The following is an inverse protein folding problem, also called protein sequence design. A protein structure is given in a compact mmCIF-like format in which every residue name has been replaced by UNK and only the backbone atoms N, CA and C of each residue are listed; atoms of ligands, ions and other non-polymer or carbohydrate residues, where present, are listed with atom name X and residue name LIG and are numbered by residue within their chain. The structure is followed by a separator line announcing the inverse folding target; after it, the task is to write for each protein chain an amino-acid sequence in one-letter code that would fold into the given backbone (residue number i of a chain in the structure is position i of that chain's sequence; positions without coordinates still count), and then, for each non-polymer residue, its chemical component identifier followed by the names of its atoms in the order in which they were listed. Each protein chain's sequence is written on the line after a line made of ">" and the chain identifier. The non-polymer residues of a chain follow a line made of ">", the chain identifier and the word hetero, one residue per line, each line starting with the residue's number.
data_IF_884528569556
#
_entry.id   IF_884528569556
#
_cell.length_a   1.000
_cell.length_b   1.000
_cell.length_c   1.000
_cell.angle_alpha   90.00
_cell.angle_beta   90.00
_cell.angle_gamma   90.00
#
_symmetry.space_group_name_H-M   'P 1'
#
loop_
_entity.id
_entity.type
_entity.pdbx_description
1 polymer ?
#
# COMPACT_ATOMS: atom_id res chain seq x y z
N UNK A 1 -16.11 -58.22 -3.93
CA UNK A 1 -15.26 -57.26 -4.54
C UNK A 1 -15.33 -56.01 -4.09
N UNK A 2 -15.24 -54.76 -3.41
CA UNK A 2 -16.04 -53.65 -3.76
C UNK A 2 -14.92 -52.66 -4.19
N UNK A 3 -15.20 -51.65 -4.53
CA UNK A 3 -14.40 -50.65 -5.73
C UNK A 3 -13.65 -49.86 -4.72
N UNK A 4 -12.27 -49.46 -4.79
CA UNK A 4 -11.69 -48.45 -3.91
C UNK A 4 -11.94 -47.45 -4.68
N UNK A 5 -12.70 -46.19 -3.83
CA UNK A 5 -12.62 -44.61 -4.38
C UNK A 5 -10.83 -44.35 -3.88
N UNK A 6 -10.57 -43.41 -4.97
CA UNK A 6 -9.17 -42.71 -4.55
C UNK A 6 -9.29 -41.91 -3.45
N UNK A 7 -8.87 -41.66 -2.51
CA UNK A 7 -8.84 -40.63 -1.58
C UNK A 7 -8.22 -39.72 -2.27
N UNK A 8 -8.84 -38.03 -2.41
CA UNK A 8 -8.27 -36.87 -3.02
C UNK A 8 -7.23 -36.47 -1.86
N UNK A 9 -5.96 -36.53 -2.26
CA UNK A 9 -5.12 -36.10 -1.86
C UNK A 9 -5.52 -34.40 -1.42
N UNK A 10 -5.35 -34.05 -0.44
CA UNK A 10 -5.61 -32.89 0.32
C UNK A 10 -4.39 -31.69 0.24
N UNK A 11 -4.15 -30.87 -0.73
CA UNK A 11 -3.20 -30.31 -1.16
C UNK A 11 -3.25 -29.70 0.38
N UNK A 12 -1.90 -28.96 0.79
CA UNK A 12 -1.66 -28.61 2.16
C UNK A 12 -1.76 -27.39 1.90
N UNK A 13 -2.75 -26.99 2.64
CA UNK A 13 -3.83 -25.46 2.75
C UNK A 13 -2.90 -24.23 2.71
N UNK A 14 -3.16 -23.37 1.43
CA UNK A 14 -2.69 -22.51 0.85
C UNK A 14 -2.68 -21.25 2.62
N UNK A 15 -2.19 -21.13 2.93
CA UNK A 15 -1.96 -19.97 3.83
C UNK A 15 -2.81 -18.57 3.33
N UNK A 16 -3.72 -18.40 4.19
CA UNK A 16 -4.69 -16.89 3.99
C UNK A 16 -4.09 -15.93 3.90
N UNK A 17 -3.96 -15.07 2.55
CA UNK A 17 -3.32 -14.14 2.46
C UNK A 17 -3.65 -12.96 3.40
N UNK A 18 -2.90 -12.00 3.89
CA UNK A 18 -2.90 -10.80 3.92
C UNK A 18 -4.34 -9.98 3.44
N UNK A 19 -4.60 -9.50 2.24
CA UNK A 19 -4.98 -8.61 1.37
C UNK A 19 -5.83 -10.50 0.27
N UNK A 20 -6.32 -10.08 0.03
CA UNK A 20 -7.05 -10.62 -1.39
C UNK A 20 -7.97 -10.15 -1.94
N UNK A 21 -8.00 -9.91 -3.74
CA UNK A 21 -8.57 -9.14 -4.08
C UNK A 21 -9.17 -10.01 -5.15
N UNK A 22 -10.52 -10.18 -5.37
CA UNK A 22 -11.48 -10.66 -6.55
C UNK A 22 -12.02 -9.97 -7.70
N UNK A 23 -11.73 -10.14 -8.85
CA UNK A 23 -12.97 -9.65 -9.64
C UNK A 23 -13.34 -8.33 -9.08
N UNK A 24 -12.22 -7.42 -9.04
CA UNK A 24 -12.92 -5.57 -8.49
C UNK A 24 -13.43 -4.78 -9.44
N UNK A 25 -14.89 -4.29 -9.57
CA UNK A 25 -14.75 -3.08 -10.52
C UNK A 25 -15.09 -2.44 -9.70
N UNK A 26 -14.91 -0.99 -10.07
CA UNK A 26 -14.91 0.41 -9.04
C UNK A 26 -14.90 1.60 -9.87
N UNK A 27 -15.16 2.59 -10.12
CA UNK A 27 -14.55 3.92 -10.83
C UNK A 27 -15.84 5.12 -10.29
N UNK A 28 -15.95 6.18 -10.56
CA UNK A 28 -16.45 7.20 -10.46
C UNK A 28 -17.58 7.50 -11.14
N UNK A 29 -18.98 8.21 -10.81
CA UNK A 29 -20.27 8.52 -11.40
C UNK A 29 -20.35 7.12 -12.00
N UNK A 30 -20.83 7.12 -13.38
CA UNK A 30 -21.33 6.13 -14.23
C UNK A 30 -19.85 5.19 -15.07
N UNK A 31 -18.82 5.94 -14.56
CA UNK A 31 -17.72 5.31 -15.72
C UNK A 31 -16.95 4.13 -14.69
N UNK A 32 -16.65 2.95 -14.86
CA UNK A 32 -15.53 2.10 -14.26
C UNK A 32 -14.50 2.56 -15.21
N UNK A 33 -13.38 2.40 -14.08
CA UNK A 33 -11.89 2.82 -14.01
C UNK A 33 -11.15 1.40 -13.86
N UNK A 34 -11.97 0.46 -13.14
CA UNK A 34 -11.45 -0.74 -12.41
C UNK A 34 -12.13 -2.14 -13.34
N UNK A 35 -11.95 -2.74 -13.81
CA UNK A 35 -12.28 -3.72 -14.46
C UNK A 35 -12.60 -5.28 -14.01
N UNK A 36 -13.24 -5.84 -13.25
CA UNK A 36 -12.53 -7.67 -13.06
C UNK A 36 -11.08 -7.77 -12.19
N UNK A 37 -10.28 -6.49 -11.10
CA UNK A 37 -9.43 -6.51 -11.45
C UNK A 37 -9.05 -7.56 -9.97
N UNK A 38 -8.20 -8.72 -10.02
CA UNK A 38 -7.96 -9.40 -9.11
C UNK A 38 -6.21 -9.42 -8.47
N UNK A 39 -5.87 -9.05 -7.45
CA UNK A 39 -4.60 -9.27 -6.42
C UNK A 39 -4.77 -10.18 -5.03
N UNK A 40 -3.39 -10.10 -4.73
CA UNK A 40 -3.12 -10.63 -3.23
C UNK A 40 -1.84 -10.09 -2.71
N UNK A 41 -2.19 -10.00 -1.42
CA UNK A 41 -0.68 -9.70 -0.59
C UNK A 41 -0.25 -10.30 0.62
N UNK A 42 0.48 -10.81 0.62
CA UNK A 42 0.75 -12.00 1.56
C UNK A 42 0.98 -11.61 3.13
N UNK A 43 1.26 -12.39 4.13
CA UNK A 43 1.57 -11.72 5.69
C UNK A 43 3.17 -10.98 5.48
N UNK A 44 3.53 -9.95 5.60
CA UNK A 44 4.58 -8.99 5.47
C UNK A 44 5.43 -9.24 3.93
N UNK A 45 4.05 -8.90 3.20
CA UNK A 45 4.78 -9.15 1.76
C UNK A 45 4.88 -7.58 0.99
N UNK A 46 5.83 -7.24 0.61
CA UNK A 46 5.88 -6.15 -0.38
C UNK A 46 5.34 -5.76 -1.56
N UNK A 47 4.28 -5.84 -1.82
CA UNK A 47 4.05 -6.29 -3.31
C UNK A 47 4.05 -4.24 -4.44
N UNK A 48 4.27 -4.81 -5.13
CA UNK A 48 3.92 -3.55 -5.91
C UNK A 48 3.19 -3.83 -7.25
N UNK A 49 2.30 -2.05 -7.32
CA UNK A 49 1.32 -1.95 -8.87
C UNK A 49 1.85 -0.97 -9.50
N UNK A 50 2.41 -1.40 -10.62
CA UNK A 50 3.18 -0.37 -11.64
C UNK A 50 1.63 -0.36 -12.76
N UNK A 51 2.60 0.75 -13.51
CA UNK A 51 1.65 0.82 -14.93
C UNK A 51 1.32 2.36 -15.49
N UNK A 52 1.17 3.29 -16.46
CA UNK A 52 1.33 4.29 -16.54
C UNK A 52 -0.01 5.22 -16.25
N UNK A 53 0.04 6.36 -16.44
CA UNK A 53 -1.36 7.48 -15.69
C UNK A 53 -2.22 6.98 -16.09
N UNK A 54 -3.35 7.08 -14.90
CA UNK A 54 -4.72 6.27 -15.87
C UNK A 54 -4.92 5.22 -16.11
N UNK A 55 -3.90 4.45 -15.65
CA UNK A 55 -4.28 2.46 -15.06
C UNK A 55 -5.13 2.25 -14.17
N UNK A 56 -5.82 3.08 -13.55
CA UNK A 56 -6.56 2.91 -12.03
C UNK A 56 -5.73 2.48 -11.01
N UNK A 57 -4.33 2.53 -10.40
CA UNK A 57 -3.37 2.14 -9.57
C UNK A 57 -4.20 2.94 -8.42
N UNK A 58 -4.33 4.39 -8.25
CA UNK A 58 -4.92 5.08 -7.14
C UNK A 58 -6.46 5.44 -6.78
N UNK A 59 -7.18 4.91 -7.83
CA UNK A 59 -8.62 4.04 -7.57
C UNK A 59 -8.57 3.02 -6.65
N UNK A 60 -7.75 1.87 -7.52
CA UNK A 60 -7.55 0.11 -6.61
C UNK A 60 -7.35 0.78 -5.27
N UNK A 61 -6.26 1.70 -4.83
CA UNK A 61 -5.82 2.18 -3.43
C UNK A 61 -7.11 2.60 -2.55
N UNK A 62 -7.74 3.79 -3.33
CA UNK A 62 -9.09 4.29 -2.69
C UNK A 62 -10.41 3.50 -2.89
N UNK A 63 -10.22 2.19 -3.12
CA UNK A 63 -11.16 1.48 -3.13
C UNK A 63 -10.97 0.15 -1.90
N UNK A 64 -9.86 0.25 -1.95
CA UNK A 64 -9.03 -1.18 -1.10
C UNK A 64 -9.35 -0.09 0.33
N UNK A 65 -9.48 1.39 0.51
CA UNK A 65 -9.28 2.21 1.57
C UNK A 65 -10.94 2.47 2.17
N UNK A 66 -11.88 2.16 0.95
CA UNK A 66 -13.45 2.33 1.54
C UNK A 66 -13.55 3.74 1.11
N UNK A 67 -12.77 4.66 0.59
CA UNK A 67 -12.92 5.84 -0.05
C UNK A 67 -13.90 6.20 -1.39
N UNK A 68 -13.70 4.42 -2.26
CA UNK A 68 -14.18 4.77 -3.63
C UNK A 68 -15.20 3.37 -3.42
N UNK A 69 -16.51 3.32 -3.45
CA UNK A 69 -17.27 1.89 -3.31
C UNK A 69 -16.97 1.32 -4.44
N UNK A 70 -16.84 -0.16 -3.94
CA UNK A 70 -16.51 -1.43 -5.39
C UNK A 70 -18.52 -1.30 -6.16
N UNK A 71 -18.29 -1.79 -7.05
CA UNK A 71 -19.34 -2.23 -7.74
C UNK A 71 -19.40 -3.71 -8.12
N UNK A 72 -18.96 -4.38 -7.85
CA UNK A 72 -18.57 -5.84 -8.12
C UNK A 72 -17.46 -6.56 -7.45
N UNK A 73 -16.99 -7.34 -7.04
CA UNK A 73 -16.16 -8.37 -6.78
C UNK A 73 -16.02 -8.63 -5.25
N UNK A 74 -14.82 -8.74 -4.31
CA UNK A 74 -14.89 -9.04 -3.13
C UNK A 74 -13.15 -8.73 -2.72
N UNK A 75 -13.07 -7.86 -1.61
CA UNK A 75 -12.08 -8.03 -0.67
C UNK A 75 -12.37 -8.22 0.65
N UNK A 76 -10.91 -9.25 0.45
CA UNK A 76 -10.86 -9.59 1.82
C UNK A 76 -9.68 -9.15 2.60
N UNK A 77 -9.82 -8.83 3.84
CA UNK A 77 -8.08 -9.03 4.72
C UNK A 77 -8.20 -10.00 5.66
N UNK A 78 -7.11 -10.45 5.82
CA UNK A 78 -7.00 -11.62 6.68
C UNK A 78 -8.49 -12.54 6.67
N UNK A 79 -9.25 -12.92 5.40
CA UNK A 79 -9.75 -13.88 5.52
C UNK A 79 -11.32 -12.91 5.69
N UNK A 80 -11.47 -12.08 6.69
CA UNK A 80 -12.50 -11.12 7.00
C UNK A 80 -13.14 -10.45 5.64
N UNK A 81 -13.95 -9.94 5.26
CA UNK A 81 -15.11 -9.44 4.11
C UNK A 81 -14.85 -8.37 4.59
N UNK A 82 -14.21 -7.26 4.05
CA UNK A 82 -13.99 -5.81 4.25
C UNK A 82 -15.04 -5.01 2.72
N UNK A 83 -15.63 -5.63 1.64
CA UNK A 83 -15.87 -5.25 0.67
C UNK A 83 -17.53 -3.92 0.62
N UNK A 84 -17.04 -3.12 0.43
CA UNK A 84 -17.64 -1.58 1.00
C UNK A 84 -17.44 -1.02 2.07
N UNK A 85 -16.49 -1.54 3.21
CA UNK A 85 -16.81 -1.23 4.38
C UNK A 85 -16.69 0.12 3.91
N UNK A 86 -16.68 1.68 4.95
CA UNK A 86 -16.27 2.20 5.21
C UNK A 86 -14.97 2.35 5.76
N UNK A 87 -14.89 4.03 5.59
CA UNK A 87 -12.64 3.98 6.17
C UNK A 87 -12.17 3.65 7.48
N UNK A 88 -13.59 3.70 8.37
CA UNK A 88 -13.09 3.95 10.10
C UNK A 88 -13.37 2.49 10.25
N UNK A 89 -14.08 1.36 9.66
CA UNK A 89 -14.09 -0.14 9.70
C UNK A 89 -12.66 -0.48 9.25
N UNK A 90 -12.74 -0.51 8.06
CA UNK A 90 -10.97 -0.57 7.38
C UNK A 90 -10.35 -0.51 8.50
N UNK A 91 -9.49 0.89 8.43
CA UNK A 91 -8.69 1.09 9.41
C UNK A 91 -8.52 0.55 10.57
N UNK A 92 -9.17 0.49 11.34
CA UNK A 92 -9.76 -0.57 12.67
C UNK A 92 -9.48 -2.27 12.62
N UNK A 93 -10.16 -2.56 11.04
CA UNK A 93 -9.36 -4.07 10.92
C UNK A 93 -7.53 -4.20 10.31
N UNK A 94 -7.19 -2.66 10.17
CA UNK A 94 -5.80 -2.73 10.36
C UNK A 94 -5.22 -2.63 8.96
N UNK A 95 -6.40 -2.33 7.77
CA UNK A 95 -5.77 -1.29 6.83
C UNK A 95 -5.46 -0.15 7.04
N UNK A 96 -4.32 0.69 6.25
CA UNK A 96 -4.04 1.99 6.20
C UNK A 96 -3.60 2.76 5.14
N UNK A 97 -4.24 4.17 4.72
CA UNK A 97 -3.73 4.30 3.65
C UNK A 97 -2.88 5.52 3.44
N UNK A 98 -1.80 6.11 2.83
CA UNK A 98 -1.28 7.28 2.53
C UNK A 98 -1.69 7.45 1.10
N UNK A 99 -2.07 8.63 1.09
CA UNK A 99 -2.51 9.29 -0.05
C UNK A 99 -1.12 9.83 -0.80
N UNK A 100 -1.15 10.01 -1.99
CA UNK A 100 -0.03 10.88 -2.68
C UNK A 100 -0.01 12.30 -1.96
N UNK A 101 -0.98 13.07 -2.44
CA UNK A 101 -1.14 14.53 -1.79
C UNK A 101 -1.99 14.48 -0.42
N UNK A 102 -2.28 15.96 -0.12
CA UNK A 102 -2.76 16.15 1.26
C UNK A 102 -2.77 15.01 2.49
N UNK A 103 -1.70 14.56 2.45
CA UNK A 103 -1.35 13.78 3.47
C UNK A 103 -1.01 13.83 4.99
N UNK A 104 -0.67 15.36 5.35
CA UNK A 104 0.33 15.81 6.46
C UNK A 104 -1.02 17.00 7.05
N UNK A 105 -1.02 17.89 7.88
CA UNK A 105 -1.80 18.94 8.44
C UNK A 105 -0.91 20.43 8.52
N UNK A 106 -0.83 20.65 7.54
CA UNK A 106 0.84 21.46 7.34
C UNK A 106 0.23 22.79 8.31
N UNK A 107 -0.72 23.37 9.30
CA UNK A 107 -0.93 23.76 10.39
C UNK A 107 -0.66 23.65 11.58
N UNK A 108 -0.22 22.17 11.85
CA UNK A 108 0.47 21.79 13.35
C UNK A 108 1.84 21.53 13.09
N UNK A 109 2.24 21.14 14.03
CA UNK A 109 3.49 20.18 14.69
C UNK A 109 3.58 19.41 14.30
N UNK A 110 4.68 18.45 13.74
CA UNK A 110 5.30 17.33 13.10
C UNK A 110 4.80 16.50 14.37
N UNK A 111 5.13 16.38 15.77
CA UNK A 111 4.32 15.96 16.62
C UNK A 111 2.89 15.87 16.91
N UNK A 112 2.07 16.72 16.87
CA UNK A 112 0.21 17.20 16.47
C UNK A 112 -0.19 16.17 15.50
N UNK A 113 0.30 16.36 14.68
CA UNK A 113 0.57 15.53 13.17
C UNK A 113 0.37 13.54 13.57
N UNK A 114 1.68 13.89 14.07
CA UNK A 114 1.76 12.44 14.55
C UNK A 114 1.11 11.63 15.64
N UNK A 115 0.37 12.54 16.70
CA UNK A 115 -0.95 11.90 17.82
C UNK A 115 -2.20 11.91 17.27
N UNK A 116 -2.25 13.21 16.34
CA UNK A 116 -3.51 12.83 15.56
C UNK A 116 -3.62 11.60 14.76
N UNK A 117 -2.46 11.00 14.21
CA UNK A 117 -2.51 9.34 13.69
C UNK A 117 -2.83 8.77 14.52
N UNK A 118 -2.95 8.49 16.05
CA UNK A 118 -3.05 7.48 17.47
C UNK A 118 -4.50 7.92 17.59
N UNK A 119 -5.39 8.29 16.89
CA UNK A 119 -6.57 8.38 17.33
C UNK A 119 -7.39 7.12 17.58
N UNK A 120 -6.95 6.19 17.14
CA UNK A 120 -7.74 4.62 17.50
C UNK A 120 -7.06 4.18 18.88
N UNK A 121 -6.12 4.50 19.38
CA UNK A 121 -5.79 4.51 20.97
C UNK A 121 -5.22 5.55 21.20
N UNK A 122 -5.80 6.90 21.84
CA UNK A 122 -5.01 7.87 22.46
C UNK A 122 -4.87 7.68 23.48
N UNK A 123 -4.55 7.07 24.65
CA UNK A 123 -3.78 6.28 25.74
C UNK A 123 -1.91 6.23 25.75
N UNK A 124 -2.08 5.62 23.92
CA UNK A 124 -0.67 5.42 23.65
C UNK A 124 0.19 6.24 22.80
N UNK A 125 -0.35 7.23 22.78
CA UNK A 125 -0.25 8.16 21.37
C UNK A 125 1.26 8.12 21.55
N UNK A 126 1.86 8.93 22.87
CA UNK A 126 3.01 9.45 22.58
C UNK A 126 4.07 8.11 23.08
N UNK A 127 4.17 6.80 23.38
CA UNK A 127 4.78 6.04 23.16
C UNK A 127 5.03 5.40 21.82
N UNK A 128 3.70 5.53 21.27
CA UNK A 128 3.52 5.08 19.84
C UNK A 128 4.59 6.14 18.53
N UNK A 129 4.22 7.41 19.12
CA UNK A 129 4.84 8.53 18.52
C UNK A 129 6.38 8.78 18.96
N UNK A 130 7.09 8.20 19.81
CA UNK A 130 8.68 8.08 20.26
C UNK A 130 8.91 6.43 19.19
N UNK A 131 8.07 5.51 19.41
CA UNK A 131 8.66 4.16 18.04
C UNK A 131 8.23 4.82 16.69
N UNK A 132 7.79 5.38 16.79
CA UNK A 132 7.58 5.50 15.49
C UNK A 132 8.60 6.72 14.80
N UNK A 133 9.51 7.30 15.30
CA UNK A 133 10.24 8.52 15.40
C UNK A 133 11.85 8.02 15.34
N UNK A 134 12.17 6.85 16.12
CA UNK A 134 13.05 6.04 15.56
C UNK A 134 13.82 5.60 14.39
N UNK A 135 11.93 5.17 13.37
CA UNK A 135 11.96 5.21 12.08
C UNK A 135 12.37 6.13 10.80
N UNK A 136 12.20 7.58 11.48
CA UNK A 136 12.31 8.92 10.92
C UNK A 136 13.01 9.76 11.73
N UNK A 137 14.22 9.12 12.14
CA UNK A 137 15.37 10.74 12.89
C UNK A 137 14.80 12.17 12.25
N UNK A 138 14.96 12.32 10.73
CA UNK A 138 14.49 13.61 10.95
C UNK A 138 13.20 14.46 11.67
N UNK A 139 12.46 13.29 11.94
CA UNK A 139 10.89 13.78 12.07
C UNK A 139 11.50 14.51 14.01
N UNK A 140 11.65 13.44 14.61
CA UNK A 140 12.49 13.22 16.06
C UNK A 140 12.88 14.94 16.09
N UNK A 141 13.90 15.26 15.37
CA UNK A 141 14.90 16.32 14.97
C UNK A 141 13.93 17.58 15.01
N UNK A 142 12.75 17.52 14.11
CA UNK A 142 11.97 18.82 13.67
C UNK A 142 9.91 18.51 14.07
N UNK A 143 10.34 18.17 15.59
CA UNK A 143 9.03 17.43 16.31
C UNK A 143 8.30 18.84 16.40
N UNK A 144 8.77 19.98 16.67
CA UNK A 144 8.37 21.38 16.83
C UNK A 144 8.06 22.15 15.94
N UNK A 145 8.24 21.81 14.73
CA UNK A 145 8.57 22.40 13.23
C UNK A 145 7.21 22.04 12.70
N UNK A 146 6.11 23.25 12.16
CA UNK A 146 4.83 23.13 11.48
C UNK A 146 5.63 21.96 10.43
N UNK A 147 4.34 21.22 9.96
CA UNK A 147 4.64 20.12 8.99
C UNK A 147 4.26 21.10 7.63
N UNK A 148 3.90 22.12 7.54
CA UNK A 148 4.02 23.13 5.96
C UNK A 148 5.08 24.05 5.89
N UNK A 149 6.31 23.16 7.08
CA UNK A 149 8.15 23.95 6.39
C UNK A 149 8.78 22.79 6.46
N UNK A 150 8.12 21.61 5.89
CA UNK A 150 8.73 20.94 5.72
C UNK A 150 8.86 20.19 4.58
N UNK A 151 9.89 19.64 3.62
CA UNK A 151 10.71 19.64 2.70
C UNK A 151 9.29 18.23 1.73
N UNK A 152 9.34 18.32 0.62
CA UNK A 152 8.41 16.90 0.14
C UNK A 152 8.95 15.78 0.78
N UNK A 153 9.96 15.47 0.94
CA UNK A 153 10.47 14.27 1.16
C UNK A 153 10.13 13.82 2.52
N UNK A 154 10.67 14.97 3.38
CA UNK A 154 10.07 15.18 5.15
C UNK A 154 8.37 14.58 5.05
N UNK A 155 7.93 15.32 4.48
CA UNK A 155 6.10 15.73 4.67
C UNK A 155 5.62 14.20 4.33
N UNK A 156 6.54 13.57 3.24
CA UNK A 156 6.32 11.41 3.07
C UNK A 156 6.52 11.51 4.01
N UNK A 157 7.82 11.25 4.87
CA UNK A 157 7.75 10.60 5.61
C UNK A 157 6.83 11.03 7.16
N UNK A 158 6.56 12.11 7.42
CA UNK A 158 5.72 12.03 8.45
C UNK A 158 4.65 11.79 7.78
N UNK A 159 3.82 11.60 6.42
CA UNK A 159 2.63 10.75 6.38
C UNK A 159 2.57 9.09 6.51
N UNK A 160 4.03 8.93 6.42
CA UNK A 160 4.12 7.44 6.56
C UNK A 160 3.83 7.12 7.92
N UNK A 161 5.04 8.16 8.89
CA UNK A 161 4.71 8.11 10.17
C UNK A 161 3.68 8.02 10.89
N UNK A 162 2.25 8.91 10.20
CA UNK A 162 0.99 9.28 10.86
C UNK A 162 0.24 7.68 10.17
N UNK A 163 0.79 6.87 9.36
CA UNK A 163 0.04 6.16 9.25
C UNK A 163 0.49 5.00 10.44
N UNK A 164 1.86 4.61 10.59
CA UNK A 164 2.04 3.72 11.22
C UNK A 164 1.43 4.17 13.05
N UNK A 165 0.71 5.52 13.17
CA UNK A 165 0.60 5.41 14.70
C UNK A 165 -0.68 4.41 15.25
N UNK A 166 -1.20 3.78 13.71
CA UNK A 166 -2.32 2.93 14.05
C UNK A 166 -1.95 1.50 14.15
N UNK A 167 -0.86 1.43 13.76
CA UNK A 167 -0.17 -0.13 14.19
C UNK A 167 -0.79 -1.19 12.90
N UNK A 168 -0.71 -0.32 11.88
CA UNK A 168 -1.31 -0.91 10.64
C UNK A 168 -1.13 -2.82 10.46
N UNK A 169 -1.68 -3.17 9.90
CA UNK A 169 -0.92 -5.11 9.20
C UNK A 169 -0.39 -4.84 8.08
N UNK A 170 -0.84 -3.69 7.07
CA UNK A 170 -1.47 -3.52 5.82
C UNK A 170 -1.01 -1.87 5.64
N UNK A 171 -0.51 -1.85 4.62
CA UNK A 171 0.12 0.08 4.54
C UNK A 171 0.21 -0.14 3.02
N UNK A 172 -0.76 0.85 2.59
CA UNK A 172 -1.36 1.15 1.42
C UNK A 172 -0.69 2.32 0.75
N UNK A 173 0.45 2.59 -0.38
CA UNK A 173 1.05 4.13 -0.39
C UNK A 173 0.57 4.37 -2.15
N UNK A 174 0.35 5.12 -2.35
CA UNK A 174 0.20 6.20 -3.26
C UNK A 174 1.17 6.93 -3.86
N UNK A 175 2.19 6.45 -4.82
CA UNK A 175 3.26 7.42 -5.73
C UNK A 175 3.75 7.71 -4.88
N UNK A 176 4.48 7.21 -3.43
CA UNK A 176 5.43 8.20 -2.36
C UNK A 176 6.22 8.60 -2.79
N UNK A 177 7.37 8.49 -3.77
CA UNK A 177 8.39 8.81 -4.61
C UNK A 177 8.25 10.07 -5.75
N UNK A 178 6.48 10.41 -6.06
CA UNK A 178 6.53 11.65 -6.85
C UNK A 178 6.56 12.90 -6.61
N UNK A 179 7.29 13.37 -7.70
CA UNK A 179 7.69 14.95 -7.53
C UNK A 179 8.95 15.03 -6.98
N UNK A 180 9.59 14.35 -5.93
CA UNK A 180 10.97 14.30 -5.21
C UNK A 180 11.80 14.38 -6.08
N UNK A 181 12.81 15.02 -5.77
CA UNK A 181 14.77 15.03 -5.92
C UNK A 181 14.58 13.54 -6.01
N UNK A 182 15.90 12.84 -6.64
CA UNK A 182 16.35 11.56 -7.05
C UNK A 182 16.57 10.90 -5.65
N UNK A 183 17.60 11.76 -4.73
CA UNK A 183 18.37 11.65 -3.78
C UNK A 183 16.88 11.61 -2.13
N UNK A 184 16.29 11.85 -2.17
CA UNK A 184 14.85 11.87 -1.38
C UNK A 184 13.94 10.39 -1.84
N UNK A 185 13.75 10.54 -3.34
CA UNK A 185 13.14 8.91 -3.67
C UNK A 185 13.66 7.68 -2.86
N UNK A 186 15.23 7.72 -3.15
CA UNK A 186 15.92 6.61 -3.00
C UNK A 186 15.83 6.38 -0.98
N UNK A 187 15.55 7.19 -0.15
CA UNK A 187 15.18 7.81 0.95
C UNK A 187 14.13 6.90 1.15
N UNK A 188 13.07 7.88 0.51
CA UNK A 188 11.26 6.71 0.71
C UNK A 188 11.66 5.41 0.67
N UNK A 189 12.34 4.96 0.01
CA UNK A 189 12.40 3.73 -0.80
C UNK A 189 12.93 2.87 0.51
N UNK A 190 13.94 3.82 1.12
CA UNK A 190 14.78 3.09 1.99
C UNK A 190 14.11 2.66 3.04
N UNK A 191 13.29 3.25 3.45
CA UNK A 191 12.09 3.91 4.86
C UNK A 191 11.17 2.67 4.13
N UNK A 192 10.61 2.63 3.40
CA UNK A 192 9.54 1.45 2.72
C UNK A 192 10.18 0.00 3.48
N UNK A 193 10.95 -0.22 2.90
CA UNK A 193 12.24 -1.21 3.31
C UNK A 193 12.13 -1.42 4.55
N UNK A 194 12.41 -0.78 4.97
CA UNK A 194 12.84 -0.67 6.22
C UNK A 194 11.71 -0.75 7.49
N UNK A 195 10.19 -0.35 6.75
CA UNK A 195 8.78 -0.70 7.71
C UNK A 195 8.63 -2.06 7.53
N UNK A 196 8.50 -2.63 5.82
CA UNK A 196 8.44 -3.82 5.38
C UNK A 196 9.13 -5.12 6.11
N UNK A 197 10.84 -4.66 6.48
CA UNK A 197 11.23 -5.70 6.91
C UNK A 197 11.07 -5.84 8.60
N UNK A 198 9.95 -5.23 9.22
CA UNK A 198 9.74 -5.23 10.43
C UNK A 198 8.41 -5.91 10.03
N UNK A 199 8.13 -6.78 9.27
CA UNK A 199 7.33 -7.52 8.89
C UNK A 199 5.50 -7.05 8.23
N UNK A 200 5.71 -5.53 8.78
CA UNK A 200 4.66 -4.72 7.93
C UNK A 200 4.63 -5.29 6.34
N UNK A 201 2.70 -6.00 6.10
CA UNK A 201 2.23 -6.03 4.76
C UNK A 201 2.39 -4.40 3.88
N UNK A 202 2.86 -4.61 2.39
CA UNK A 202 3.13 -3.48 1.61
C UNK A 202 2.62 -3.25 0.65
N UNK A 203 1.42 -3.18 0.30
CA UNK A 203 0.91 -2.61 -1.16
C UNK A 203 1.52 -0.90 -1.60
N UNK A 204 2.33 -1.11 -2.46
CA UNK A 204 2.55 0.10 -2.73
C UNK A 204 2.40 0.40 -4.27
N UNK A 205 2.21 1.45 -4.73
CA UNK A 205 1.47 1.56 -6.21
C UNK A 205 2.54 3.06 -6.55
N UNK A 206 3.42 2.94 -7.45
CA UNK A 206 4.69 4.06 -8.27
C UNK A 206 4.32 3.70 -9.35
N UNK A 207 5.08 4.91 -10.32
CA UNK A 207 5.21 5.47 -11.65
C UNK A 207 6.49 5.12 -11.64
N UNK A 208 7.52 5.08 -10.91
CA UNK A 208 8.90 4.42 -10.64
C UNK A 208 9.09 3.06 -11.19
N UNK A 209 8.92 2.69 -11.56
CA UNK A 209 8.54 1.29 -11.56
C UNK A 209 10.12 0.38 -11.80
N UNK A 210 10.82 1.36 -11.72
CA UNK A 210 11.86 0.18 -11.97
C UNK A 210 12.42 0.18 -10.34
N UNK A 211 12.66 1.11 -9.65
CA UNK A 211 12.91 0.92 -7.99
C UNK A 211 11.92 0.20 -7.41
N UNK A 212 10.39 0.23 -7.68
CA UNK A 212 9.48 -0.30 -7.42
C UNK A 212 9.65 -1.71 -7.15
N UNK A 213 10.02 -2.34 -8.53
CA UNK A 213 10.55 -4.14 -9.01
C UNK A 213 11.39 -4.42 -8.43
N UNK A 214 12.40 -3.80 -8.21
CA UNK A 214 13.68 -4.13 -7.09
C UNK A 214 13.54 -3.75 -5.84
N UNK A 215 12.57 -3.66 -5.32
CA UNK A 215 12.22 -3.36 -3.83
C UNK A 215 11.27 -4.77 -3.52
N UNK A 216 10.20 -4.87 -4.77
CA UNK A 216 9.05 -5.68 -3.86
C UNK A 216 9.43 -7.27 -4.07
N UNK A 217 8.53 -8.23 -3.76
CA UNK A 217 8.69 -9.17 -3.75
C UNK A 217 7.46 -10.27 -5.04
N UNK A 218 6.59 -9.61 -4.99
CA UNK A 218 5.77 -9.11 -6.33
C UNK A 218 5.28 -8.55 -6.66
N UNK A 219 5.15 -8.18 -8.36
CA UNK A 219 4.35 -7.10 -8.63
C UNK A 219 3.29 -7.68 -9.59
N UNK A 220 2.21 -6.67 -9.75
CA UNK A 220 1.07 -6.27 -10.67
C UNK A 220 1.32 -5.57 -11.63
N UNK A 221 1.16 -5.30 -13.17
CA UNK A 221 1.45 -4.43 -14.14
C UNK A 221 -0.35 -4.43 -14.29
N UNK A 222 -0.55 -2.77 -14.04
CA UNK A 222 -1.72 -2.06 -14.27
C UNK A 222 -2.01 -1.29 -15.69
N UNK A 223 -2.93 -2.13 -16.29
CA UNK A 223 -3.04 -0.76 -17.83
C UNK A 223 -4.43 -1.01 -17.77
N UNK A 224 -5.43 0.11 -18.44
CA UNK A 224 -6.69 0.10 -18.65
C UNK A 224 -7.60 -0.70 -17.23
N UNK A 225 -7.41 -0.16 -15.83
CA UNK A 225 -8.44 -1.29 -15.04
C UNK A 225 -7.83 -2.26 -14.97
N UNK A 226 -6.96 -3.33 -15.95
CA UNK A 226 -6.90 -4.73 -15.59
C UNK A 226 -5.37 -4.91 -15.46
N UNK A 227 -5.92 -6.33 -14.64
CA UNK A 227 -4.14 -6.55 -14.44
C UNK A 227 -3.53 -7.24 -15.83
N UNK A 228 -2.60 -6.96 -16.47
CA UNK A 228 -1.45 -7.56 -17.75
C UNK A 228 -0.51 -8.31 -17.24
N UNK A 229 0.16 -8.45 -16.06
CA UNK A 229 1.27 -9.53 -15.88
C UNK A 229 1.01 -9.25 -14.08
N UNK A 230 1.54 -10.64 -13.91
CA UNK A 230 1.90 -10.69 -12.27
C UNK A 230 2.87 -11.42 -12.45
N UNK A 231 3.86 -11.66 -11.38
CA UNK A 231 5.27 -12.03 -11.37
C UNK A 231 6.06 -11.73 -10.26
N UNK A 232 7.24 -12.27 -9.82
CA UNK A 232 8.04 -11.37 -9.20
C UNK A 232 8.98 -10.16 -9.19
N UNK A 233 8.88 -9.50 -8.40
CA UNK A 233 9.56 -7.91 -8.83
C UNK A 233 10.97 -7.85 -10.01
N UNK A 234 11.78 -9.24 -9.38
CA UNK A 234 13.02 -9.40 -10.48
C UNK A 234 12.69 -9.58 -11.68
N UNK A 235 11.84 -10.51 -11.71
CA UNK A 235 11.50 -11.18 -13.05
C UNK A 235 10.92 -10.30 -14.01
N UNK A 236 9.70 -9.57 -13.56
CA UNK A 236 9.12 -8.42 -14.36
C UNK A 236 10.11 -7.31 -14.71
N UNK A 237 11.03 -6.96 -13.73
CA UNK A 237 12.03 -5.95 -14.42
C UNK A 237 13.01 -6.38 -15.17
N UNK A 238 13.41 -8.04 -15.20
CA UNK A 238 14.33 -8.19 -16.25
C UNK A 238 13.57 -8.49 -17.61
N UNK A 239 12.22 -8.33 -17.58
CA UNK A 239 10.96 -9.00 -19.29
C UNK A 239 11.12 -7.92 -19.82
N UNK A 240 11.64 -8.21 -21.25
CA UNK A 240 11.91 -7.31 -22.29
C UNK A 240 10.70 -6.06 -23.03
N UNK A 241 9.46 -7.18 -22.76
CA UNK A 241 8.09 -6.16 -22.55
C UNK A 241 7.83 -5.05 -21.74
N UNK A 242 8.10 -5.79 -20.33
CA UNK A 242 7.80 -4.82 -19.38
C UNK A 242 8.85 -3.66 -19.19
N UNK A 243 10.32 -4.02 -20.19
CA UNK A 243 11.10 -3.02 -20.03
C UNK A 243 10.97 -2.22 -20.96
N UNK A 244 10.37 -1.99 -21.95
CA UNK A 244 9.88 -1.84 -23.21
C UNK A 244 8.94 -0.80 -22.95
N UNK A 245 7.54 -0.89 -22.40
CA UNK A 245 6.33 -0.43 -22.28
C UNK A 245 6.60 0.82 -20.34
N UNK A 246 6.82 0.07 -19.74
CA UNK A 246 6.99 0.84 -18.56
C UNK A 246 8.74 0.58 -18.11
N UNK A 247 9.76 0.34 -18.23
CA UNK A 247 10.86 1.40 -17.61
C UNK A 247 11.35 2.08 -18.42
N UNK A 248 11.31 2.41 -19.65
CA UNK A 248 12.12 3.42 -20.66
C UNK A 248 13.13 3.12 -21.25
N UNK A 249 13.02 1.75 -22.27
CA UNK A 249 14.20 0.88 -22.95
C UNK A 249 15.23 1.82 -23.38
#
# INVERSE_FOLDING_TARGET
>A
MAPHTPQRSERPGKAVPLLEVRELSAGYGDSDILHGLSLRVDDGELVAVIGPNGAGKSTLLKTLAGLVRPRSGRIALRGADITGAGTRRIVASGLCYVPQEANVFPSLSVWENLTIGAWTAPGASNERARAVVDLFPVLAERRRARAGTLSGGERQMLAMAMALMVEPRLLLLDEPSAGLAPALQRLVFDRVREINARGLGILLVEQNARESLALCQRAYVLAMGRVRAEGAGGALRDDPEIRRLYLGG
#
